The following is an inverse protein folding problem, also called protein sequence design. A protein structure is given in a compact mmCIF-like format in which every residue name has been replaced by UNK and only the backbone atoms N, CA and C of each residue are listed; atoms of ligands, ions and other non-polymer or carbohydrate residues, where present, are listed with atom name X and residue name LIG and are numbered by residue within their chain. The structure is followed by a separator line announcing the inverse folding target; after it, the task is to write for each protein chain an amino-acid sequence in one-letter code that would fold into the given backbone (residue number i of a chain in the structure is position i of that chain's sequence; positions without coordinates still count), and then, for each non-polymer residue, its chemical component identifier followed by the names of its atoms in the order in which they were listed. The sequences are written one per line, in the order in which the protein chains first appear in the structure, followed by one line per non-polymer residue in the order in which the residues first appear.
data_IF_669482542249
#
_entry.id   IF_669482542249
#
_cell.length_a   1.000
_cell.length_b   1.000
_cell.length_c   1.000
_cell.angle_alpha   90.00
_cell.angle_beta   90.00
_cell.angle_gamma   90.00
#
_symmetry.space_group_name_H-M   'P 1'
#
loop_
_entity.id
_entity.type
_entity.pdbx_description
1 polymer ?
#
# COMPACT_ATOMS: atom_id res chain seq x y z
N UNK A 1 9.04 -1.92 -31.43
CA UNK A 1 7.91 -0.83 -31.71
C UNK A 1 8.33 0.35 -31.01
N UNK A 2 7.73 0.90 -32.34
CA UNK A 2 7.74 2.44 -31.79
C UNK A 2 6.84 2.99 -31.27
N UNK A 3 7.15 3.38 -29.94
CA UNK A 3 6.41 3.89 -28.44
C UNK A 3 5.19 5.14 -28.86
N UNK A 4 3.87 4.87 -28.37
CA UNK A 4 3.22 5.91 -29.12
C UNK A 4 2.93 7.11 -28.23
N UNK A 5 2.48 8.55 -28.49
CA UNK A 5 2.14 8.89 -27.88
C UNK A 5 0.91 8.78 -26.62
N UNK A 6 0.49 7.67 -26.66
CA UNK A 6 -0.85 7.33 -26.05
C UNK A 6 0.03 6.76 -24.52
N UNK A 7 1.37 5.58 -25.28
CA UNK A 7 1.89 4.90 -24.30
C UNK A 7 2.77 5.67 -23.25
N UNK A 8 2.75 7.04 -24.04
CA UNK A 8 3.93 7.49 -23.60
C UNK A 8 3.54 8.32 -21.70
N UNK A 9 1.70 8.65 -22.43
CA UNK A 9 1.32 9.45 -21.43
C UNK A 9 0.78 8.35 -20.18
N UNK A 10 0.50 7.43 -20.27
CA UNK A 10 -0.03 5.78 -19.58
C UNK A 10 1.22 5.74 -18.83
N UNK A 11 2.04 5.77 -19.54
CA UNK A 11 3.93 5.43 -18.59
C UNK A 11 3.86 6.33 -17.43
N UNK A 12 3.61 7.25 -17.37
CA UNK A 12 3.46 8.58 -16.53
C UNK A 12 2.50 8.42 -14.87
N UNK A 13 1.45 7.80 -15.48
CA UNK A 13 1.06 6.98 -14.49
C UNK A 13 0.81 6.02 -13.81
N UNK A 14 1.33 5.12 -14.69
CA UNK A 14 1.68 3.89 -14.07
C UNK A 14 3.39 4.03 -13.15
N UNK A 15 4.21 4.82 -13.36
CA UNK A 15 5.03 5.09 -12.18
C UNK A 15 4.12 5.82 -11.21
N UNK A 16 3.53 6.93 -11.31
CA UNK A 16 2.90 7.56 -9.93
C UNK A 16 2.57 6.23 -9.19
N UNK A 17 1.34 5.53 -10.09
CA UNK A 17 0.79 4.49 -9.15
C UNK A 17 1.61 3.56 -8.21
N UNK A 18 2.62 3.16 -8.92
CA UNK A 18 3.56 2.35 -8.62
C UNK A 18 4.35 3.12 -6.68
N UNK A 19 4.91 4.42 -7.35
CA UNK A 19 5.50 5.14 -6.32
C UNK A 19 4.55 5.18 -5.30
N UNK A 20 3.51 5.31 -5.66
CA UNK A 20 2.54 5.09 -4.31
C UNK A 20 2.53 4.25 -3.30
N UNK A 21 2.46 3.06 -3.93
CA UNK A 21 2.66 1.75 -2.63
C UNK A 21 4.03 1.65 -1.88
N UNK A 22 4.98 2.85 -2.54
CA UNK A 22 6.33 2.36 -2.20
C UNK A 22 6.50 2.45 -0.81
N UNK A 23 5.45 4.21 0.05
CA UNK A 23 6.16 3.97 1.74
C UNK A 23 5.09 2.99 2.25
N UNK A 24 4.81 1.99 1.65
CA UNK A 24 4.65 0.07 2.67
C UNK A 24 5.33 -0.13 2.88
N UNK A 25 6.27 -0.61 2.18
CA UNK A 25 8.16 -0.69 2.53
C UNK A 25 8.40 -0.12 3.80
N UNK A 26 8.25 1.10 4.49
CA UNK A 26 8.86 2.06 5.02
C UNK A 26 8.16 0.99 6.39
N UNK A 27 6.83 0.54 6.13
CA UNK A 27 6.04 -0.07 7.87
C UNK A 27 7.31 -1.25 8.38
N UNK A 28 7.81 -1.66 7.06
CA UNK A 28 8.83 -3.18 7.86
C UNK A 28 10.22 -2.87 7.64
N UNK A 29 10.75 -1.35 7.30
CA UNK A 29 12.31 -1.65 7.04
C UNK A 29 12.74 -1.82 8.49
N UNK A 30 14.02 -2.35 8.08
CA UNK A 30 14.77 -2.92 9.03
C UNK A 30 16.37 -1.89 8.55
N UNK A 31 17.20 -1.63 9.87
CA UNK A 31 17.77 -0.91 10.21
C UNK A 31 19.14 -1.30 9.16
N UNK A 32 19.39 -2.74 8.83
CA UNK A 32 20.42 -3.21 8.02
C UNK A 32 19.93 -2.99 6.91
N UNK A 33 19.41 -1.90 5.96
CA UNK A 33 19.09 -1.71 4.98
C UNK A 33 18.88 -0.12 4.88
N UNK A 34 18.77 0.70 6.18
CA UNK A 34 19.02 2.16 5.91
C UNK A 34 19.01 2.52 4.72
N UNK A 35 21.12 2.47 4.38
CA UNK A 35 21.23 3.36 3.43
C UNK A 35 20.88 2.89 2.18
N UNK A 36 20.44 2.14 1.30
CA UNK A 36 19.92 1.15 0.98
C UNK A 36 18.34 1.90 0.27
N UNK A 37 17.96 2.08 1.45
CA UNK A 37 16.10 2.63 1.60
C UNK A 37 16.57 4.18 1.55
N UNK A 38 17.41 5.13 2.10
CA UNK A 38 17.60 6.14 2.29
C UNK A 38 17.96 6.84 0.72
N UNK A 39 18.81 5.94 0.15
CA UNK A 39 18.90 6.40 -1.32
C UNK A 39 18.01 5.97 -2.75
N UNK A 40 16.98 5.10 -2.10
CA UNK A 40 15.44 4.78 -2.99
C UNK A 40 14.70 5.70 -2.81
N UNK A 41 14.65 6.43 -1.34
CA UNK A 41 13.71 7.28 -1.32
C UNK A 41 14.17 8.68 -1.76
N UNK A 42 15.41 8.82 -1.78
CA UNK A 42 15.86 9.97 -3.10
C UNK A 42 15.61 9.79 -4.30
N UNK A 43 15.71 9.07 -4.74
CA UNK A 43 15.37 8.20 -5.54
C UNK A 43 13.98 8.56 -6.44
N UNK A 44 12.77 8.17 -5.61
CA UNK A 44 11.28 8.00 -5.41
C UNK A 44 11.00 9.52 -5.43
N UNK A 45 11.95 10.53 -4.69
CA UNK A 45 11.57 11.82 -4.90
C UNK A 45 11.48 12.77 -5.95
N UNK A 46 13.09 12.09 -6.79
CA UNK A 46 13.05 12.95 -8.13
C UNK A 46 12.36 12.39 -9.09
N UNK A 47 12.19 11.12 -9.28
CA UNK A 47 10.69 10.31 -10.05
C UNK A 47 9.64 10.93 -9.50
N UNK A 48 8.83 11.09 -8.20
CA UNK A 48 7.46 11.73 -7.93
C UNK A 48 7.58 13.63 -8.73
N UNK A 49 8.82 14.15 -8.21
CA UNK A 49 8.88 15.40 -8.99
C UNK A 49 9.20 15.46 -10.68
N UNK A 50 9.45 14.63 -10.99
CA UNK A 50 9.59 14.37 -12.75
C UNK A 50 8.11 14.37 -13.16
N UNK A 51 7.44 13.15 -12.73
CA UNK A 51 5.88 13.00 -13.20
C UNK A 51 5.09 13.84 -12.39
N UNK A 52 5.33 14.81 -12.16
CA UNK A 52 4.12 16.23 -11.10
C UNK A 52 4.28 17.01 -11.70
N UNK A 53 5.82 17.55 -12.66
CA UNK A 53 5.96 18.71 -13.34
C UNK A 53 4.60 19.02 -14.21
N UNK A 54 4.92 20.69 -14.54
CA UNK A 54 3.91 21.42 -14.75
C UNK A 54 3.48 20.79 -16.37
N UNK A 55 4.83 20.10 -16.93
CA UNK A 55 5.05 20.04 -18.96
C UNK A 55 4.95 18.21 -18.42
N UNK A 56 4.12 17.12 -17.71
CA UNK A 56 4.06 16.32 -17.45
C UNK A 56 2.67 15.54 -17.92
N UNK A 57 2.41 14.33 -18.45
CA UNK A 57 1.21 13.85 -18.42
C UNK A 57 0.47 13.79 -17.57
N UNK A 58 0.54 14.04 -16.23
CA UNK A 58 -0.13 13.87 -14.90
C UNK A 58 -0.97 15.25 -14.88
N UNK A 59 0.00 16.44 -15.28
CA UNK A 59 -0.25 17.74 -14.91
C UNK A 59 -1.26 17.84 -16.43
N UNK A 60 -0.88 17.91 -17.65
CA UNK A 60 -1.94 17.77 -18.92
C UNK A 60 -3.42 17.02 -18.30
N UNK A 61 -3.26 16.09 -17.89
CA UNK A 61 -4.62 15.23 -17.21
C UNK A 61 -5.69 16.29 -16.19
N UNK A 62 -4.62 16.51 -15.03
CA UNK A 62 -5.41 17.69 -14.05
C UNK A 62 -5.61 18.56 -14.83
N UNK A 63 -5.20 19.58 -16.23
CA UNK A 63 -5.68 20.45 -16.89
C UNK A 63 -6.74 20.21 -17.76
N UNK A 64 -6.77 18.98 -18.25
CA UNK A 64 -7.84 18.67 -18.87
C UNK A 64 -9.20 18.20 -18.36
N UNK A 65 -9.11 17.87 -16.83
CA UNK A 65 -10.19 17.93 -16.02
C UNK A 65 -10.56 19.08 -15.06
N UNK A 66 -9.98 20.12 -15.54
CA UNK A 66 -10.63 21.65 -15.05
C UNK A 66 -9.15 22.01 -13.75
N UNK A 67 -8.53 23.39 -13.65
CA UNK A 67 -7.81 23.15 -12.58
C UNK A 67 -8.30 24.42 -11.46
N UNK A 68 -9.58 24.82 -11.39
CA UNK A 68 -10.22 25.99 -10.72
C UNK A 68 -10.65 24.88 -9.37
N UNK A 69 -10.38 26.01 -8.42
CA UNK A 69 -10.88 25.49 -6.78
C UNK A 69 -12.15 24.51 -6.96
N UNK A 70 -12.01 23.26 -7.07
CA UNK A 70 -13.03 22.59 -6.49
C UNK A 70 -13.51 21.41 -7.76
N UNK A 71 -13.02 21.79 -8.96
CA UNK A 71 -12.98 20.50 -10.02
C UNK A 71 -12.01 19.70 -10.00
N UNK A 72 -12.00 18.48 -10.49
CA UNK A 72 -11.47 17.28 -10.45
C UNK A 72 -10.16 17.26 -10.65
N UNK A 73 -9.74 18.10 -11.59
CA UNK A 73 -8.70 18.22 -11.97
C UNK A 73 -7.46 18.75 -10.74
N UNK A 74 -8.25 19.82 -10.23
CA UNK A 74 -7.65 20.67 -9.10
C UNK A 74 -7.38 19.45 -7.48
N UNK A 75 -8.29 18.90 -7.46
CA UNK A 75 -8.49 17.59 -6.56
C UNK A 75 -7.32 16.58 -6.49
N UNK A 76 -7.10 16.31 -7.51
CA UNK A 76 -5.85 15.51 -8.03
C UNK A 76 -4.92 15.90 -7.60
N UNK A 77 -4.57 17.12 -8.48
CA UNK A 77 -3.43 17.58 -8.50
C UNK A 77 -2.93 17.27 -6.78
N UNK A 78 -4.00 18.57 -5.69
CA UNK A 78 -3.66 18.37 -4.56
C UNK A 78 -3.63 16.84 -3.77
N UNK A 79 -4.54 16.27 -3.87
CA UNK A 79 -4.26 14.72 -3.63
C UNK A 79 -2.67 14.08 -3.88
N UNK A 80 -2.44 14.38 -5.10
CA UNK A 80 -0.73 13.67 -5.39
C UNK A 80 -0.12 14.74 -4.84
N UNK A 81 -0.10 16.16 -4.49
CA UNK A 81 0.81 16.71 -3.44
C UNK A 81 0.90 16.83 -2.08
N UNK A 82 -0.45 16.50 -1.72
CA UNK A 82 -0.37 15.99 -0.16
C UNK A 82 0.42 14.50 0.18
N UNK A 83 0.44 13.75 -1.07
CA UNK A 83 0.62 12.14 -0.56
C UNK A 83 2.04 12.77 -0.71
N UNK A 84 2.38 13.42 -1.85
CA UNK A 84 4.52 13.92 -2.19
C UNK A 84 4.87 14.65 -0.44
N UNK A 85 3.63 15.63 -0.13
CA UNK A 85 3.92 16.18 1.19
C UNK A 85 4.54 14.98 2.29
N UNK A 86 3.68 14.61 2.75
CA UNK A 86 3.32 13.51 3.45
C UNK A 86 4.23 12.31 3.69
N UNK A 87 4.56 12.13 2.33
CA UNK A 87 5.25 10.73 2.21
C UNK A 87 6.90 10.73 2.28
N UNK A 88 7.36 11.97 1.51
CA UNK A 88 8.53 11.94 0.41
C UNK A 88 9.11 13.68 0.85
N UNK A 89 8.33 14.22 1.21
CA UNK A 89 9.16 15.78 1.46
C UNK A 89 10.56 15.44 2.69
N UNK A 90 11.13 16.60 2.58
CA UNK A 90 12.50 16.49 4.13
C UNK A 90 11.39 16.49 5.39
N UNK A 91 10.09 17.48 5.05
CA UNK A 91 8.97 17.33 6.22
C UNK A 91 8.32 16.58 6.51
N UNK A 92 8.24 15.24 5.39
CA UNK A 92 7.55 14.05 6.05
C UNK A 92 7.29 14.17 7.71
N UNK A 93 6.25 13.79 8.06
CA UNK A 93 6.12 13.22 9.51
C UNK A 93 6.49 11.33 9.48
N UNK A 94 6.04 11.05 8.37
CA UNK A 94 6.19 9.61 7.95
C UNK A 94 7.70 9.34 8.02
N UNK A 95 8.66 9.75 6.09
CA UNK A 95 9.92 9.16 6.37
C UNK A 95 10.42 10.72 6.17
N UNK A 96 11.20 11.06 7.32
CA UNK A 96 12.33 11.79 7.07
C UNK A 96 13.88 11.81 6.66
N UNK A 97 14.28 12.52 6.07
CA UNK A 97 15.95 11.90 5.81
C UNK A 97 16.38 13.57 6.42
N UNK A 98 17.35 13.15 7.56
CA UNK A 98 18.41 14.72 7.95
C UNK A 98 19.62 14.56 8.20
N UNK A 99 20.44 14.99 7.13
CA UNK A 99 21.90 14.42 7.28
C UNK A 99 22.02 13.23 6.77
N UNK A 100 21.74 12.15 6.20
CA UNK A 100 21.84 11.30 5.99
C UNK A 100 20.81 9.82 7.36
N UNK A 101 20.18 10.74 8.43
CA UNK A 101 19.67 9.30 9.01
C UNK A 101 17.86 9.68 8.88
N UNK A 102 17.82 8.38 8.52
CA UNK A 102 16.40 8.02 8.41
C UNK A 102 15.50 8.31 9.65
N UNK A 103 14.79 8.18 9.62
CA UNK A 103 13.71 8.50 10.41
C UNK A 103 12.07 7.76 9.75
N UNK A 104 11.60 6.67 10.43
CA UNK A 104 10.11 6.02 10.40
C UNK A 104 9.45 6.61 11.43
N UNK A 105 8.22 7.25 11.51
CA UNK A 105 6.69 7.37 12.11
C UNK A 105 6.02 6.21 12.26
N UNK A 106 6.08 5.17 12.58
CA UNK A 106 5.03 4.09 12.41
C UNK A 106 3.78 4.67 12.33
N UNK A 107 3.48 5.69 13.64
CA UNK A 107 2.10 6.05 14.24
C UNK A 107 1.31 6.73 13.20
N UNK A 108 2.57 7.84 12.44
CA UNK A 108 1.88 9.07 11.40
C UNK A 108 1.71 8.13 10.22
N UNK A 109 2.57 6.88 9.83
CA UNK A 109 2.01 6.34 8.59
C UNK A 109 0.63 5.93 8.61
N UNK A 110 0.31 5.00 9.66
CA UNK A 110 -0.85 4.50 10.07
C UNK A 110 -2.06 5.43 10.19
N UNK A 111 -1.98 6.68 10.03
CA UNK A 111 -3.02 7.67 10.06
C UNK A 111 -2.92 8.27 8.94
N UNK A 112 -2.05 7.93 8.14
CA UNK A 112 -1.70 8.27 6.61
C UNK A 112 -2.66 7.43 5.96
N UNK A 113 -2.70 6.44 6.09
CA UNK A 113 -3.31 5.13 5.10
C UNK A 113 -4.48 5.28 4.71
N UNK A 114 -4.93 6.34 4.62
CA UNK A 114 -5.93 6.56 3.85
C UNK A 114 -5.51 7.40 2.74
N UNK A 115 -4.60 8.39 2.75
CA UNK A 115 -4.29 8.83 1.78
C UNK A 115 -3.22 7.83 0.69
N UNK A 116 -2.76 7.26 1.27
CA UNK A 116 -1.46 6.23 0.73
C UNK A 116 -2.71 5.06 -0.06
N UNK A 117 -3.62 4.82 0.35
CA UNK A 117 -4.40 3.92 -0.50
C UNK A 117 -5.19 4.53 -1.46
N UNK A 118 -6.01 5.76 -1.06
CA UNK A 118 -6.21 6.86 -2.19
C UNK A 118 -5.40 7.13 -3.33
N UNK A 119 -4.55 7.59 -3.05
CA UNK A 119 -3.92 8.24 -3.77
C UNK A 119 -3.24 6.89 -5.08
N UNK A 120 -2.73 5.80 -4.86
CA UNK A 120 -3.27 4.80 -5.27
C UNK A 120 -3.66 4.58 -5.62
N UNK A 121 -5.07 4.07 -5.47
CA UNK A 121 -6.54 3.61 -6.06
C UNK A 121 -6.39 4.78 -7.36
N UNK A 122 -6.62 6.02 -7.09
CA UNK A 122 -7.31 7.18 -8.22
C UNK A 122 -5.97 7.06 -9.60
N UNK A 123 -5.11 6.92 -8.75
CA UNK A 123 -4.06 7.07 -9.95
C UNK A 123 -3.81 5.58 -10.55
N UNK A 124 -4.58 4.41 -10.20
CA UNK A 124 -4.62 3.04 -11.33
C UNK A 124 -5.88 3.17 -11.69
N UNK A 125 -7.08 3.99 -11.27
CA UNK A 125 -8.36 3.66 -12.13
C UNK A 125 -8.24 4.93 -12.77
N UNK A 126 -7.00 6.05 -13.02
CA UNK A 126 -7.15 6.40 -14.15
C UNK A 126 -6.44 5.90 -14.92
N UNK A 127 -5.33 5.35 -15.15
CA UNK A 127 -4.39 4.51 -15.68
C UNK A 127 -5.22 3.41 -16.41
N UNK A 128 -5.95 2.88 -15.67
CA UNK A 128 -7.04 1.72 -16.30
C UNK A 128 -7.82 2.15 -17.32
N UNK A 129 -8.60 3.20 -16.68
CA UNK A 129 -9.62 3.60 -17.42
C UNK A 129 -9.01 4.49 -19.05
N UNK A 130 -8.27 5.03 -19.07
CA UNK A 130 -7.28 5.74 -20.32
C UNK A 130 -6.87 4.66 -21.17
N UNK A 131 -6.45 3.58 -20.43
CA UNK A 131 -5.95 2.59 -20.88
C UNK A 131 -7.22 2.16 -21.89
N UNK A 132 -8.34 1.97 -21.23
CA UNK A 132 -9.30 1.04 -21.64
C UNK A 132 -9.86 1.92 -22.83
N UNK A 133 -9.87 3.10 -22.71
CA UNK A 133 -10.14 4.02 -23.93
C UNK A 133 -9.70 4.19 -25.08
N UNK A 134 -7.99 3.76 -24.51
CA UNK A 134 -7.34 3.63 -26.10
C UNK A 134 -7.58 2.39 -26.68
N UNK A 135 -7.52 1.58 -26.18
CA UNK A 135 -7.37 0.58 -26.39
C UNK A 135 -8.72 0.16 -27.96
N UNK A 136 -10.45 0.72 -26.81
CA UNK A 136 -11.27 0.80 -27.75
C UNK A 136 -11.94 1.23 -29.07
N UNK A 137 -10.63 2.58 -28.84
CA UNK A 137 -10.63 3.55 -30.38
C UNK A 137 -9.49 3.37 -30.69
N UNK A 138 -8.56 2.67 -30.79
CA UNK A 138 -7.21 1.99 -31.42
C UNK A 138 -6.38 1.15 -30.52
N UNK A 139 -7.09 -0.01 -30.95
CA UNK A 139 -6.73 -1.53 -30.59
C UNK A 139 -5.32 -2.08 -30.00
N UNK A 140 -4.76 -1.55 -31.32
CA UNK A 140 -2.99 -1.80 -31.78
C UNK A 140 -2.24 -0.53 -31.55
N UNK A 141 -2.81 0.47 -30.72
CA UNK A 141 -2.37 1.79 -30.65
C UNK A 141 -1.10 2.03 -28.88
N UNK A 142 -1.04 0.81 -28.36
CA UNK A 142 -0.73 0.21 -26.79
C UNK A 142 0.08 -1.16 -27.43
N UNK A 143 1.57 -1.25 -26.69
CA UNK A 143 2.23 -2.32 -26.65
C UNK A 143 1.17 -3.42 -25.66
N UNK A 144 1.06 -4.84 -26.45
CA UNK A 144 0.27 -5.39 -25.22
C UNK A 144 1.02 -6.24 -24.18
N UNK A 145 2.50 -5.65 -24.39
CA UNK A 145 3.33 -5.92 -22.86
C UNK A 145 3.09 -5.05 -21.88
N UNK A 146 2.40 -3.41 -22.80
CA UNK A 146 2.36 -2.72 -21.58
C UNK A 146 1.05 -3.02 -20.84
N UNK A 147 0.05 -3.61 -21.60
CA UNK A 147 -1.22 -4.01 -21.50
C UNK A 147 -0.62 -5.18 -19.77
N UNK A 148 -0.34 -6.14 -20.40
CA UNK A 148 0.10 -7.01 -19.61
C UNK A 148 1.05 -6.66 -17.74
N UNK A 149 1.68 -5.40 -18.44
CA UNK A 149 2.42 -4.97 -16.91
C UNK A 149 1.50 -4.33 -16.06
N UNK A 150 0.46 -3.51 -16.86
CA UNK A 150 -0.69 -2.52 -16.36
C UNK A 150 -1.62 -3.46 -15.19
N UNK A 151 -2.00 -5.05 -15.55
CA UNK A 151 -2.70 -6.08 -15.03
C UNK A 151 -1.60 -6.45 -13.97
N UNK A 152 -0.56 -6.87 -14.32
CA UNK A 152 0.36 -7.63 -13.16
C UNK A 152 0.92 -6.47 -12.28
N UNK A 153 0.87 -5.88 -12.24
CA UNK A 153 1.66 -4.46 -11.57
C UNK A 153 0.44 -4.68 -10.59
N UNK A 154 -1.20 -4.26 -10.88
CA UNK A 154 -2.17 -4.23 -9.68
C UNK A 154 -1.95 -5.16 -8.90
N UNK A 155 -1.92 -6.68 -9.36
CA UNK A 155 -2.13 -7.95 -8.52
C UNK A 155 -0.61 -7.86 -7.55
N UNK A 156 0.63 -7.17 -8.18
CA UNK A 156 2.24 -7.89 -7.00
C UNK A 156 1.85 -6.59 -6.52
N UNK A 157 1.27 -5.24 -6.46
CA UNK A 157 1.24 -4.36 -5.47
C UNK A 157 0.08 -4.63 -4.55
N UNK A 158 -1.14 -5.29 -4.96
CA UNK A 158 -2.05 -5.24 -3.98
C UNK A 158 -1.64 -6.25 -2.94
N UNK A 159 -1.14 -7.70 -3.62
CA UNK A 159 -0.73 -8.91 -3.02
C UNK A 159 0.69 -8.10 -1.85
N UNK A 160 1.66 -6.98 -2.58
CA UNK A 160 2.68 -6.45 -1.71
C UNK A 160 2.11 -5.87 -0.10
N UNK A 161 1.10 -4.85 -0.76
CA UNK A 161 0.18 -4.02 0.64
C UNK A 161 -0.52 -4.85 1.36
N UNK A 162 -1.16 -5.63 0.77
CA UNK A 162 -1.78 -6.41 2.02
C UNK A 162 -0.97 -7.59 2.77
N UNK A 163 -0.06 -7.48 2.24
CA UNK A 163 1.56 -8.58 3.04
C UNK A 163 2.02 -7.51 4.16
N UNK A 164 2.08 -6.10 3.50
CA UNK A 164 2.95 -5.49 4.68
C UNK A 164 1.85 -5.38 5.89
N UNK A 165 0.43 -4.69 4.86
CA UNK A 165 -0.34 -4.74 6.35
C UNK A 165 -0.73 -5.93 6.93
N UNK A 166 -0.46 -7.25 6.56
CA UNK A 166 -0.32 -8.29 7.63
C UNK A 166 0.73 -8.42 8.49
N UNK A 167 1.57 -7.70 8.19
CA UNK A 167 2.75 -7.74 9.28
C UNK A 167 2.62 -6.96 10.22
N UNK A 168 1.86 -5.68 10.03
CA UNK A 168 1.73 -4.58 10.79
C UNK A 168 0.35 -4.88 11.55
N UNK A 169 -0.32 -5.61 11.52
CA UNK A 169 -1.95 -5.85 12.08
C UNK A 169 -1.51 -7.06 12.91
N UNK A 170 -0.26 -7.81 12.93
CA UNK A 170 0.08 -8.47 14.03
C UNK A 170 0.87 -8.07 14.63
N UNK A 171 1.74 -7.67 14.36
CA UNK A 171 2.73 -6.76 15.74
C UNK A 171 2.45 -5.92 16.77
N UNK A 172 0.64 -4.89 15.99
CA UNK A 172 0.35 -4.84 16.75
C UNK A 172 -1.06 -4.87 17.28
N UNK A 173 -1.38 -6.23 17.07
CA UNK A 173 -2.24 -6.86 18.01
C UNK A 173 -1.30 -7.89 19.11
N UNK A 174 0.03 -8.51 18.54
CA UNK A 174 0.78 -8.44 19.96
C UNK A 174 1.38 -7.58 20.96
N UNK A 175 1.67 -6.46 20.69
CA UNK A 175 1.39 -5.13 21.37
C UNK A 175 -0.05 -5.29 22.41
N UNK A 176 -1.13 -5.04 21.44
CA UNK A 176 -2.36 -4.87 22.20
C UNK A 176 -2.84 -6.30 23.25
N UNK A 177 -2.76 -7.15 23.16
CA UNK A 177 -2.35 -8.40 23.58
C UNK A 177 -2.02 -8.31 24.49
N UNK A 178 -0.41 -7.74 24.72
CA UNK A 178 0.80 -8.45 26.12
C UNK A 178 -0.07 -6.69 26.55
N UNK A 179 -0.32 -5.79 26.58
CA UNK A 179 -0.74 -4.76 27.45
C UNK A 179 -2.22 -5.08 27.91
N UNK A 180 -2.92 -5.41 27.15
CA UNK A 180 -3.87 -6.48 27.93
C UNK A 180 -3.51 -7.28 29.08
N UNK A 181 -3.02 -7.67 29.31
CA UNK A 181 -1.94 -8.68 30.14
C UNK A 181 -1.62 -8.21 31.26
N UNK A 182 -0.74 -6.94 31.16
CA UNK A 182 -0.47 -6.24 32.23
C UNK A 182 -1.07 -5.56 32.45
N UNK A 183 -2.34 -4.80 32.06
CA UNK A 183 -3.34 -3.97 32.83
C UNK A 183 -3.94 -5.36 33.82
N UNK A 184 -4.49 -6.19 33.23
CA UNK A 184 -5.54 -7.29 34.11
C UNK A 184 -4.60 -7.67 35.12
N UNK A 185 -2.81 -8.03 34.81
CA UNK A 185 -2.30 -8.42 36.13
C UNK A 185 -2.32 -7.07 37.32
N UNK A 186 -1.88 -6.08 36.81
CA UNK A 186 -1.50 -4.72 37.57
C UNK A 186 -3.29 -4.71 38.78
N UNK A 187 -4.19 -4.85 37.61
CA UNK A 187 -5.59 -4.81 38.43
C UNK A 187 -5.42 -5.71 39.30
N UNK A 188 -5.59 -7.03 38.99
CA UNK A 188 -5.47 -8.09 39.97
C UNK A 188 -4.61 -8.19 41.45
N UNK A 189 -3.58 -7.45 41.29
CA UNK A 189 -2.41 -7.05 42.22
C UNK A 189 -2.86 -5.93 43.43
N UNK A 190 -3.42 -5.01 42.61
CA UNK A 190 -4.80 -3.71 43.12
C UNK A 190 -5.50 -3.82 43.89
N UNK A 191 -6.81 -4.89 43.30
CA UNK A 191 -7.93 -4.97 43.34
C UNK A 191 -8.40 -6.34 44.22
N UNK A 192 -7.63 -7.85 43.46
CA UNK A 192 -7.74 -9.18 43.69
C UNK A 192 -8.51 -9.81 42.48
N UNK A 193 -8.98 -9.26 41.91
CA UNK A 193 -9.97 -9.49 40.89
C UNK A 193 -9.22 -9.34 39.40
N UNK A 194 -9.60 -11.24 38.97
CA UNK A 194 -9.06 -11.33 37.96
C UNK A 194 -9.79 -10.78 36.71
N UNK A 195 -9.46 -9.93 35.70
CA UNK A 195 -10.24 -9.50 34.80
C UNK A 195 -10.36 -10.44 33.42
N UNK A 196 -9.60 -10.91 33.72
CA UNK A 196 -9.63 -11.93 32.50
C UNK A 196 -10.49 -13.02 32.45
N UNK A 197 -10.61 -13.06 33.66
CA UNK A 197 -12.27 -14.20 33.68
C UNK A 197 -13.53 -13.49 33.92
N UNK A 198 -13.41 -12.56 33.41
CA UNK A 198 -14.63 -11.50 33.95
C UNK A 198 -15.39 -11.14 33.12
N UNK A 199 -16.40 -11.95 32.28
CA UNK A 199 -17.06 -12.16 30.60
C UNK A 199 -17.66 -10.63 30.35
N UNK A 200 -17.66 -9.63 31.39
CA UNK A 200 -18.10 -8.40 30.99
C UNK A 200 -16.71 -7.28 30.39
N UNK A 201 -15.53 -7.83 31.08
CA UNK A 201 -14.45 -6.93 30.73
C UNK A 201 -13.97 -6.86 29.12
N UNK A 202 -14.44 -5.81 28.79
CA UNK A 202 -14.12 -4.82 27.69
C UNK A 202 -12.90 -4.15 27.63
N UNK A 203 -11.77 -5.00 26.97
CA UNK A 203 -10.66 -3.85 27.48
C UNK A 203 -10.52 -2.99 25.70
N UNK A 204 -11.01 -3.01 25.20
CA UNK A 204 -11.56 -1.61 23.99
C UNK A 204 -11.94 -0.46 25.00
N UNK A 205 -12.77 -0.49 25.66
CA UNK A 205 -13.12 0.84 26.60
C UNK A 205 -12.17 1.02 27.25
N UNK A 206 -10.93 0.18 28.02
CA UNK A 206 -9.76 0.68 28.77
C UNK A 206 -9.02 1.93 28.40
N UNK A 207 -8.98 3.18 28.65
CA UNK A 207 -8.38 4.30 28.43
C UNK A 207 -7.17 3.78 27.60
N UNK A 208 -6.30 3.45 28.72
CA UNK A 208 -4.60 3.14 28.74
C UNK A 208 -4.33 1.94 27.53
N UNK A 209 -5.79 0.93 26.49
CA UNK A 209 -5.49 0.50 26.17
C UNK A 209 -6.09 0.93 24.18
N UNK A 210 -6.60 1.95 24.94
CA UNK A 210 -7.89 2.77 23.61
C UNK A 210 -6.31 3.27 22.05
N UNK A 211 -5.44 3.41 22.20
CA UNK A 211 -4.82 4.06 21.05
C UNK A 211 -3.95 2.56 20.39
N UNK A 212 -3.91 1.37 21.12
CA UNK A 212 -3.48 0.11 20.03
C UNK A 212 -4.62 -0.35 19.74
N UNK A 213 -5.82 -0.09 20.17
CA UNK A 213 -6.73 -0.84 19.50
C UNK A 213 -7.07 0.24 18.24
N UNK A 214 -7.50 1.10 18.40
CA UNK A 214 -7.66 2.21 17.65
C UNK A 214 -6.83 2.24 16.30
N UNK A 215 -5.04 1.49 16.53
CA UNK A 215 -4.26 1.82 15.51
C UNK A 215 -4.27 0.31 14.66
N UNK A 216 -5.29 -0.90 15.56
CA UNK A 216 -5.41 -1.86 14.88
C UNK A 216 -6.43 -1.97 13.88
N UNK A 217 -7.82 -1.43 14.37
CA UNK A 217 -8.85 -0.74 13.68
C UNK A 217 -8.74 -0.30 12.57
N UNK A 218 -7.62 0.66 12.56
CA UNK A 218 -7.37 1.36 11.49
C UNK A 218 -6.65 0.63 10.13
N UNK A 219 -5.46 -0.27 10.35
CA UNK A 219 -5.50 -1.28 10.05
C UNK A 219 -6.07 -2.37 9.47
N UNK A 220 -7.18 -2.70 9.72
CA UNK A 220 -8.22 -4.20 9.91
C UNK A 220 -8.95 -2.80 8.17
N UNK A 221 -9.50 -1.30 8.32
CA UNK A 221 -10.43 -0.73 7.67
C UNK A 221 -9.16 -0.33 6.61
N UNK A 222 -7.67 -0.55 6.50
CA UNK A 222 -7.47 -0.23 5.48
C UNK A 222 -7.22 -1.47 4.64
N UNK A 223 -7.31 -2.66 5.04
CA UNK A 223 -7.24 -3.84 4.49
C UNK A 223 -8.40 -4.09 3.75
N UNK A 224 -9.70 -3.91 4.35
CA UNK A 224 -11.02 -4.11 3.70
C UNK A 224 -11.14 -3.00 2.82
N UNK A 225 -10.52 -1.98 3.04
CA UNK A 225 -10.78 -0.44 1.67
C UNK A 225 -10.00 -2.03 0.37
N UNK A 226 -9.01 -1.66 0.69
CA UNK A 226 -7.75 -2.72 -0.11
C UNK A 226 -9.33 -3.75 -0.92
N UNK A 227 -9.65 -4.95 0.01
CA UNK A 227 -10.64 -5.92 -0.38
C UNK A 227 -11.74 -5.55 -1.46
N UNK A 228 -12.18 -4.47 -0.67
CA UNK A 228 -13.66 -4.42 -1.17
C UNK A 228 -13.78 -3.79 -3.27
N UNK A 229 -11.72 -2.74 -2.92
CA UNK A 229 -11.97 -1.95 -4.09
C UNK A 229 -10.94 -3.10 -5.43
N UNK A 230 -11.15 -4.19 -4.90
CA UNK A 230 -10.34 -5.17 -6.03
C UNK A 230 -11.54 -5.61 -6.78
N UNK A 231 -11.48 -5.32 -7.90
CA UNK A 231 -12.18 -5.77 -8.99
C UNK A 231 -11.68 -7.26 -9.05
N UNK A 232 -12.61 -8.29 -8.85
CA UNK A 232 -12.31 -9.71 -8.73
C UNK A 232 -11.83 -9.76 -10.43
N UNK A 233 -10.75 -10.34 -10.55
CA UNK A 233 -10.01 -10.56 -12.13
C UNK A 233 -10.43 -11.85 -12.10
N UNK A 234 -10.53 -12.51 -13.30
CA UNK A 234 -10.43 -14.09 -13.98
C UNK A 234 -9.16 -14.94 -13.20
N UNK A 235 -8.79 -13.96 -11.87
CA UNK A 235 -7.30 -14.74 -11.31
C UNK A 235 -7.81 -15.77 -10.27
N UNK A 236 -8.12 -16.78 -11.03
CA UNK A 236 -8.90 -17.88 -9.34
C UNK A 236 -8.09 -17.62 -8.01
N UNK A 237 -7.08 -18.08 -8.40
CA UNK A 237 -5.82 -17.74 -7.04
C UNK A 237 -5.43 -16.67 -6.64
N UNK A 238 -5.56 -15.57 -7.29
CA UNK A 238 -5.84 -14.47 -6.33
C UNK A 238 -7.15 -14.10 -5.58
N UNK A 239 -7.97 -14.26 -6.59
CA UNK A 239 -9.12 -14.39 -5.03
C UNK A 239 -9.81 -14.97 -4.37
N UNK A 240 -8.75 -16.50 -4.56
CA UNK A 240 -9.24 -17.26 -3.37
C UNK A 240 -8.18 -17.17 -2.29
N UNK A 241 -7.39 -16.47 -2.56
CA UNK A 241 -6.45 -15.59 -1.71
C UNK A 241 -7.13 -14.67 -0.57
N UNK A 242 -7.49 -13.93 -1.68
CA UNK A 242 -8.63 -13.18 -0.88
C UNK A 242 -9.69 -12.85 0.19
N UNK A 243 -10.25 -13.68 -1.00
CA UNK A 243 -11.37 -14.37 0.20
C UNK A 243 -10.79 -15.05 1.65
N UNK A 244 -9.83 -15.93 1.11
CA UNK A 244 -9.21 -16.34 2.42
C UNK A 244 -9.42 -15.08 3.49
N UNK A 245 -8.52 -13.86 3.20
CA UNK A 245 -7.58 -12.89 4.02
C UNK A 245 -8.78 -11.92 4.68
N UNK A 246 -10.41 -12.25 3.58
CA UNK A 246 -11.52 -10.96 4.57
C UNK A 246 -11.69 -12.19 5.64
N UNK A 247 -11.82 -13.18 5.48
CA UNK A 247 -12.81 -14.11 6.15
C UNK A 247 -11.83 -14.28 7.51
N UNK A 248 -10.54 -13.94 7.63
CA UNK A 248 -9.44 -14.22 8.62
C UNK A 248 -9.39 -12.84 9.44
N UNK A 249 -9.71 -11.64 8.73
CA UNK A 249 -10.12 -10.62 9.05
C UNK A 249 -11.41 -10.14 10.03
N UNK A 250 -12.22 -10.60 9.41
CA UNK A 250 -13.81 -10.93 9.70
C UNK A 250 -14.21 -11.44 11.59
N UNK A 251 -12.97 -12.52 11.32
CA UNK A 251 -12.44 -13.28 12.63
C UNK A 251 -12.37 -12.77 13.52
N UNK A 252 -11.42 -11.46 13.27
CA UNK A 252 -10.98 -10.43 14.24
C UNK A 252 -11.87 -9.54 14.89
N UNK A 253 -12.93 -9.10 13.82
CA UNK A 253 -14.18 -8.11 13.98
C UNK A 253 -15.18 -8.76 15.27
N UNK A 254 -14.86 -10.21 15.37
CA UNK A 254 -15.84 -10.88 16.51
C UNK A 254 -15.64 -11.58 17.18
N UNK A 255 -13.68 -10.79 18.31
CA UNK A 255 -13.22 -11.22 18.96
C UNK A 255 -12.32 -12.68 19.17
N UNK A 256 -11.39 -13.01 19.54
CA UNK A 256 -10.93 -14.37 19.60
C UNK A 256 -10.85 -14.59 21.17
N UNK A 257 -11.31 -16.11 20.92
CA UNK A 257 -11.38 -16.65 22.44
C UNK A 257 -9.53 -17.63 23.00
N UNK A 258 -8.61 -17.67 22.36
CA UNK A 258 -7.20 -17.67 23.00
C UNK A 258 -6.02 -17.75 21.78
N UNK A 259 -4.77 -17.73 21.89
CA UNK A 259 -3.62 -16.77 21.86
C UNK A 259 -2.72 -18.01 20.57
N UNK A 260 -3.52 -19.34 20.92
CA UNK A 260 -3.12 -20.42 19.68
C UNK A 260 -3.56 -20.22 18.24
N UNK A 261 -4.52 -19.43 18.26
CA UNK A 261 -5.39 -19.31 16.93
C UNK A 261 -4.59 -18.22 16.47
N UNK A 262 -4.58 -17.23 17.58
CA UNK A 262 -3.55 -15.82 16.91
C UNK A 262 -1.82 -16.17 16.45
N UNK A 263 -1.69 -17.54 16.58
CA UNK A 263 0.05 -17.76 15.98
C UNK A 263 -0.18 -18.23 14.84
N UNK A 264 -1.41 -19.18 14.88
CA UNK A 264 -1.36 -19.52 13.44
C UNK A 264 -2.32 -18.43 12.73
N UNK A 265 -3.14 -17.83 12.73
CA UNK A 265 -3.76 -16.67 11.71
C UNK A 265 -2.41 -16.25 11.31
N UNK A 266 -1.44 -15.50 12.70
CA UNK A 266 -0.53 -14.23 12.02
C UNK A 266 0.58 -14.82 11.12
N UNK A 267 0.73 -16.90 11.45
CA UNK A 267 1.66 -17.46 10.50
C UNK A 267 1.11 -17.30 9.17
N UNK A 268 -0.08 -17.74 9.06
CA UNK A 268 -1.33 -17.35 7.69
C UNK A 268 -1.57 -16.42 6.75
N UNK A 269 -1.56 -15.00 7.75
CA UNK A 269 -1.59 -13.88 7.68
C UNK A 269 0.32 -13.46 6.10
N UNK A 270 0.77 -13.98 7.09
CA UNK A 270 2.82 -13.22 6.41
C UNK A 270 2.88 -14.58 5.03
N UNK A 271 2.52 -15.64 5.17
CA UNK A 271 2.51 -16.70 4.20
C UNK A 271 2.05 -16.53 3.07
N UNK A 272 0.60 -16.27 3.36
CA UNK A 272 -0.58 -16.66 1.70
C UNK A 272 -0.51 -15.51 0.62
N UNK A 273 0.42 -14.25 1.42
CA UNK A 273 0.64 -13.26 0.26
C UNK A 273 2.20 -13.80 -0.21
N UNK A 274 3.17 -14.05 0.60
CA UNK A 274 4.46 -13.71 0.21
C UNK A 274 5.11 -14.74 -1.45
N UNK A 275 4.48 -15.85 -1.63
CA UNK A 275 4.89 -16.55 -2.52
C UNK A 275 4.34 -15.88 -3.65
N UNK A 276 2.74 -16.01 -3.63
CA UNK A 276 2.19 -14.70 -5.06
C UNK A 276 2.64 -13.69 -5.19
N UNK A 277 3.24 -12.65 -4.35
CA UNK A 277 4.09 -11.50 -4.80
C UNK A 277 5.31 -12.06 -5.42
N UNK A 278 6.17 -13.12 -4.45
CA UNK A 278 7.41 -13.52 -5.55
C UNK A 278 7.44 -13.70 -6.80
N UNK A 279 6.36 -14.41 -6.92
CA UNK A 279 6.39 -15.06 -8.16
C UNK A 279 5.73 -14.31 -9.34
N UNK A 280 4.75 -13.44 -8.86
CA UNK A 280 4.38 -12.43 -10.02
C UNK A 280 4.96 -10.92 -10.15
N UNK A 281 5.74 -10.56 -8.82
CA UNK A 281 6.79 -10.00 -9.15
C UNK A 281 8.01 -10.30 -9.99
N UNK A 282 8.54 -11.75 -9.79
CA UNK A 282 9.86 -11.67 -10.89
C UNK A 282 8.96 -11.45 -12.32
N UNK A 283 7.79 -11.63 -12.60
CA UNK A 283 7.37 -11.71 -14.01
C UNK A 283 7.43 -10.20 -14.60
N UNK A 284 6.76 -9.22 -13.48
CA UNK A 284 6.60 -7.99 -13.47
C UNK A 284 7.99 -7.44 -13.78
N UNK A 285 9.03 -7.78 -12.99
CA UNK A 285 10.29 -7.33 -13.47
C UNK A 285 11.25 -7.95 -15.00
N UNK A 286 10.57 -9.21 -15.25
CA UNK A 286 10.75 -9.30 -16.73
C UNK A 286 10.56 -8.73 -17.69
N UNK A 287 8.68 -8.32 -17.48
CA UNK A 287 8.22 -7.32 -18.53
C UNK A 287 8.30 -6.11 -18.73
N UNK A 288 8.51 -5.25 -17.52
CA UNK A 288 9.17 -4.26 -17.64
C UNK A 288 10.73 -3.84 -18.22
N UNK A 289 11.79 -5.57 -17.96
CA UNK A 289 12.65 -5.10 -18.56
C UNK A 289 13.07 -5.87 -20.25
N UNK A 290 11.89 -6.30 -20.63
CA UNK A 290 11.62 -6.47 -21.94
C UNK A 290 10.81 -5.27 -23.22
N UNK A 291 10.55 -4.23 -21.98
CA UNK A 291 9.62 -3.58 -22.35
C UNK A 291 10.52 -2.32 -22.83
N UNK A 292 11.42 -1.93 -21.36
CA UNK A 292 12.39 -1.12 -21.41
C UNK A 292 13.23 -1.48 -22.54
N UNK A 293 13.94 -2.78 -22.93
CA UNK A 293 14.72 -3.02 -24.03
C UNK A 293 14.70 -2.88 -25.45
N UNK A 294 13.06 -3.22 -25.53
CA UNK A 294 12.31 -3.12 -26.72
C UNK A 294 12.35 -1.26 -27.21
N UNK A 295 12.17 -0.49 -26.11
CA UNK A 295 12.36 0.72 -26.35
C UNK A 295 13.41 1.68 -26.79
N UNK A 296 14.48 1.08 -25.92
CA UNK A 296 15.90 1.51 -25.82
C UNK A 296 16.81 1.23 -27.32
N UNK A 297 16.37 -0.29 -27.17
CA UNK A 297 17.68 -1.10 -28.02
C UNK A 297 18.52 -1.71 -27.30
N UNK A 298 18.85 -1.83 -26.04
CA UNK A 298 19.56 -1.94 -25.40
C UNK A 298 19.00 -3.05 -24.24
N UNK A 299 19.35 -4.51 -24.03
CA UNK A 299 18.63 -5.44 -23.20
C UNK A 299 19.64 -5.00 -21.82
N UNK A 300 18.78 -5.39 -20.44
CA UNK A 300 19.25 -4.95 -19.66
C UNK A 300 19.14 -6.83 -19.22
N UNK A 301 20.25 -7.17 -18.39
CA UNK A 301 20.33 -8.03 -17.36
C UNK A 301 20.23 -7.70 -16.06
N UNK A 302 18.97 -7.98 -15.85
CA UNK A 302 19.01 -7.46 -14.25
C UNK A 302 18.86 -9.01 -13.22
#
# INVERSE_FOLDING_TARGET
MKVTKQELYLVGFFHLANLAKDPFEAFIMNDMFKDQFIDLTKHRRDTLAFFTNEDSSFYTRCEGMGLKEGEPGDKLLKQVQEFADQMFSPKSKFISIKKNNLTINVKEGLNQLGLLLGTRQTLRDILVNDLNLFLQKEPDSIDPNFVEMVKLENKVSTAFMLRILSVIFCRSFNKYSAAILKYSMQHLNETGEDLLKDENFDPSKVDSLKELNESIEQISYAIMFILDNLHEDDDVEFTALVSKFRKLNNKFAEGFENDSEMTKIETEYKSTFANYYRENNTKLRDLIADFISSESGVKFDF
#
